data_IF_107265219067
#
_entry.id   IF_107265219067
#
_cell.length_a   1.000
_cell.length_b   1.000
_cell.length_c   1.000
_cell.angle_alpha   90.00
_cell.angle_beta   90.00
_cell.angle_gamma   90.00
#
_symmetry.space_group_name_H-M   'P 1'
#
loop_
_entity.id
_entity.type
_entity.pdbx_description
1 polymer ?
#
# COMPACT_ATOMS: atom_id res chain seq x y z
N UNK A 1 -22.08 -15.34 38.23
CA UNK A 1 -22.12 -15.47 36.75
C UNK A 1 -21.13 -14.82 36.43
N UNK A 2 -20.44 -13.63 37.34
CA UNK A 2 -19.72 -12.49 36.74
C UNK A 2 -18.32 -13.14 35.51
N UNK A 3 -17.94 -14.30 36.13
CA UNK A 3 -16.88 -15.01 35.47
C UNK A 3 -17.05 -15.44 34.04
N UNK A 4 -18.10 -15.96 33.65
CA UNK A 4 -18.97 -16.23 32.34
C UNK A 4 -18.91 -15.33 31.57
N UNK A 5 -19.26 -14.01 32.09
CA UNK A 5 -19.81 -13.22 31.27
C UNK A 5 -18.44 -12.21 30.81
N UNK A 6 -17.46 -12.72 32.02
CA UNK A 6 -15.59 -11.59 31.66
C UNK A 6 -15.18 -12.78 30.55
N UNK A 7 -15.41 -14.21 30.64
CA UNK A 7 -14.76 -14.41 29.68
C UNK A 7 -15.74 -14.57 28.10
N UNK A 8 -16.75 -14.60 28.31
CA UNK A 8 -17.38 -14.18 27.07
C UNK A 8 -16.99 -12.92 26.32
N UNK A 9 -16.95 -12.30 27.23
CA UNK A 9 -16.42 -10.59 26.90
C UNK A 9 -15.00 -10.79 26.07
N UNK A 10 -13.69 -11.24 26.71
CA UNK A 10 -12.40 -11.58 26.03
C UNK A 10 -12.67 -12.29 24.88
N UNK A 11 -13.65 -13.29 24.96
CA UNK A 11 -13.44 -14.16 23.61
C UNK A 11 -13.76 -13.15 22.38
N UNK A 12 -14.90 -11.94 22.50
CA UNK A 12 -15.59 -11.29 21.89
C UNK A 12 -14.46 -10.50 21.27
N UNK A 13 -13.63 -9.37 22.31
CA UNK A 13 -12.44 -8.73 21.84
C UNK A 13 -11.45 -9.63 20.96
N UNK A 14 -11.25 -11.08 21.17
CA UNK A 14 -10.44 -11.25 20.59
C UNK A 14 -11.05 -11.48 18.70
N UNK A 15 -12.32 -11.85 18.80
CA UNK A 15 -12.44 -11.96 16.85
C UNK A 15 -12.42 -10.39 16.65
N UNK A 16 -11.71 -9.46 17.28
CA UNK A 16 -11.49 -7.55 16.36
C UNK A 16 -10.30 -7.68 16.44
N UNK A 17 -9.05 -8.12 16.84
CA UNK A 17 -7.88 -8.45 16.27
C UNK A 17 -7.98 -8.44 14.43
N UNK A 18 -8.15 -7.20 13.95
CA UNK A 18 -8.29 -6.77 12.39
C UNK A 18 -7.18 -7.65 11.83
N UNK A 19 -7.97 -8.60 10.52
CA UNK A 19 -6.94 -9.05 9.44
C UNK A 19 -5.79 -7.89 9.49
N UNK A 20 -4.51 -8.09 9.84
CA UNK A 20 -3.37 -7.30 9.06
C UNK A 20 -3.03 -8.13 7.56
N UNK A 21 -3.58 -7.45 6.53
CA UNK A 21 -3.47 -7.81 5.42
C UNK A 21 -1.76 -7.61 4.94
N UNK A 22 -1.15 -8.67 5.46
CA UNK A 22 0.71 -8.72 5.73
C UNK A 22 0.75 -8.88 3.70
N UNK A 23 0.89 -7.30 3.33
CA UNK A 23 1.56 -7.17 1.30
C UNK A 23 2.92 -8.45 1.56
N UNK A 24 3.39 -8.59 2.58
CA UNK A 24 4.63 -9.40 2.70
C UNK A 24 4.80 -11.08 1.95
N UNK A 25 3.56 -11.55 2.05
CA UNK A 25 3.41 -12.75 1.54
C UNK A 25 2.81 -13.20 0.30
N UNK A 26 2.00 -12.45 0.09
CA UNK A 26 1.85 -13.17 -1.80
C UNK A 26 2.22 -11.84 -2.79
N UNK A 27 3.23 -12.51 -3.49
CA UNK A 27 3.82 -11.60 -4.39
C UNK A 27 3.09 -11.35 -5.63
N UNK A 28 2.67 -9.81 -5.82
CA UNK A 28 1.86 -9.79 -6.90
C UNK A 28 2.36 -8.94 -8.31
N UNK A 29 1.64 -8.96 -9.28
CA UNK A 29 2.55 -8.27 -10.59
C UNK A 29 2.96 -7.25 -10.93
N UNK A 30 4.31 -7.37 -10.49
CA UNK A 30 5.00 -5.98 -10.73
C UNK A 30 5.06 -5.35 -11.85
N UNK A 31 4.80 -5.78 -12.94
CA UNK A 31 4.09 -5.29 -14.03
C UNK A 31 3.25 -4.63 -14.36
N UNK A 32 1.86 -4.72 -13.92
CA UNK A 32 0.97 -4.46 -13.68
C UNK A 32 0.68 -3.14 -12.54
N UNK A 33 1.31 -3.42 -11.64
CA UNK A 33 1.50 -2.42 -10.36
C UNK A 33 2.06 -0.99 -11.06
N UNK A 34 3.24 -1.56 -11.45
CA UNK A 34 4.18 -0.29 -12.01
C UNK A 34 3.13 1.03 -12.94
N UNK A 35 2.37 -0.30 -13.98
CA UNK A 35 1.19 0.23 -15.45
C UNK A 35 0.28 1.46 -14.27
N UNK A 36 -0.39 0.65 -13.44
CA UNK A 36 -1.41 0.99 -12.22
C UNK A 36 -1.03 2.72 -11.24
N UNK A 37 0.18 2.29 -10.72
CA UNK A 37 1.14 3.66 -10.19
C UNK A 37 0.57 4.42 -10.58
N UNK A 38 1.52 4.91 -11.99
CA UNK A 38 1.42 5.83 -13.15
C UNK A 38 0.21 6.48 -13.25
N UNK A 39 -0.66 5.45 -13.35
CA UNK A 39 -1.88 5.55 -13.69
C UNK A 39 -3.16 6.53 -12.81
N UNK A 40 -2.68 6.27 -11.87
CA UNK A 40 -3.28 7.12 -10.43
C UNK A 40 -3.18 8.33 -10.43
N UNK A 41 -1.71 8.59 -11.02
CA UNK A 41 -0.96 9.90 -10.37
C UNK A 41 -1.92 10.45 -12.24
N UNK A 42 -1.79 10.12 -13.13
CA UNK A 42 -2.33 10.44 -14.48
C UNK A 42 -3.49 10.86 -14.20
N UNK A 43 -4.51 10.18 -14.09
CA UNK A 43 -5.89 10.46 -13.61
C UNK A 43 -6.13 11.69 -12.39
N UNK A 44 -5.40 12.09 -11.61
CA UNK A 44 -4.96 12.73 -10.72
C UNK A 44 -4.82 14.47 -11.11
N UNK A 45 -4.09 14.13 -12.14
CA UNK A 45 -3.61 15.56 -13.21
C UNK A 45 -4.13 15.84 -13.77
N UNK A 46 -5.52 15.00 -14.78
CA UNK A 46 -6.19 15.60 -15.15
C UNK A 46 -7.09 15.88 -14.58
N UNK A 47 -7.61 15.72 -13.42
CA UNK A 47 -8.34 16.49 -12.56
C UNK A 47 -7.86 17.77 -12.20
N UNK A 48 -6.70 17.84 -12.52
CA UNK A 48 -5.97 19.35 -11.46
C UNK A 48 -5.44 19.42 -10.23
N UNK A 49 -6.17 18.12 -9.43
CA UNK A 49 -5.35 17.99 -7.90
C UNK A 49 -4.35 17.60 -7.52
N UNK A 50 -3.04 17.44 -8.61
CA UNK A 50 -1.29 17.69 -8.55
C UNK A 50 -1.18 18.09 -9.75
N UNK A 51 0.18 18.66 -9.56
CA UNK A 51 0.48 19.59 -10.45
C UNK A 51 1.73 18.53 -11.60
N UNK A 52 1.99 17.00 -11.15
CA UNK A 52 2.25 16.58 -12.44
C UNK A 52 1.34 15.30 -12.53
N UNK A 53 1.78 14.61 -13.66
CA UNK A 53 1.50 13.61 -13.91
C UNK A 53 2.20 12.22 -13.73
N UNK A 54 3.73 12.52 -13.02
CA UNK A 54 4.35 11.70 -12.50
C UNK A 54 4.07 11.41 -11.02
N UNK A 55 4.16 10.01 -10.69
CA UNK A 55 4.51 9.89 -9.06
C UNK A 55 5.24 10.85 -8.79
N UNK A 56 5.13 11.15 -7.74
CA UNK A 56 6.25 11.71 -6.29
C UNK A 56 7.18 10.83 -5.86
N UNK A 57 7.01 9.97 -5.69
CA UNK A 57 7.82 8.62 -4.50
C UNK A 57 7.91 7.45 -5.75
N UNK A 58 9.28 7.47 -6.62
CA UNK A 58 9.69 6.59 -7.17
C UNK A 58 10.24 5.37 -5.95
N UNK A 59 10.59 4.14 -6.36
CA UNK A 59 10.41 2.76 -6.00
C UNK A 59 11.60 3.20 -4.77
N UNK A 60 12.73 3.35 -5.38
CA UNK A 60 14.07 3.55 -4.08
C UNK A 60 13.98 4.98 -3.60
N UNK A 61 12.93 5.53 -3.23
CA UNK A 61 12.88 6.74 -2.59
C UNK A 61 12.61 6.21 -0.86
N UNK A 62 12.34 4.74 -0.94
CA UNK A 62 11.85 4.27 0.39
C UNK A 62 12.68 2.81 0.44
N UNK A 63 13.28 2.16 1.70
CA UNK A 63 13.71 0.92 1.84
C UNK A 63 12.28 0.02 1.70
N UNK A 64 12.58 -0.94 1.90
CA UNK A 64 11.66 -2.46 1.78
C UNK A 64 10.55 -2.46 2.93
N UNK A 65 10.98 -2.34 4.54
CA UNK A 65 10.51 -2.07 5.75
C UNK A 65 9.65 -0.93 5.38
N UNK A 66 10.40 0.52 5.05
CA UNK A 66 9.32 1.68 5.18
C UNK A 66 8.27 1.61 4.20
N UNK A 67 8.51 0.51 3.02
CA UNK A 67 7.16 0.27 2.02
C UNK A 67 6.77 -0.06 2.73
N UNK A 68 6.53 -1.69 3.11
CA UNK A 68 5.69 -2.35 4.51
C UNK A 68 4.70 -1.51 5.21
N UNK A 69 5.05 -0.59 6.24
CA UNK A 69 5.11 0.30 6.75
C UNK A 69 4.33 1.03 6.23
N UNK A 70 4.50 1.55 5.11
CA UNK A 70 2.97 2.58 4.56
C UNK A 70 2.21 1.72 3.86
N UNK A 71 2.12 0.76 3.50
CA UNK A 71 1.12 -0.35 2.81
C UNK A 71 0.09 -1.01 4.01
N UNK A 72 0.83 -1.56 4.94
CA UNK A 72 0.69 -1.79 6.27
C UNK A 72 -0.56 -0.79 6.57
N UNK A 73 -0.05 0.40 7.06
CA UNK A 73 -1.10 1.26 8.36
C UNK A 73 -1.87 2.37 7.21
N UNK A 74 -2.18 1.87 6.19
CA UNK A 74 -2.66 2.81 5.05
C UNK A 74 -2.40 4.37 5.09
N UNK A 75 -1.41 4.53 5.09
CA UNK A 75 -0.68 5.81 5.40
C UNK A 75 -0.49 6.70 3.59
N UNK A 76 -1.72 6.34 2.74
CA UNK A 76 -1.42 6.72 1.62
C UNK A 76 -1.66 8.46 1.91
N UNK A 77 -1.40 9.03 2.46
CA UNK A 77 -1.42 10.58 2.78
C UNK A 77 -0.22 10.88 1.89
N UNK A 78 1.00 10.47 1.77
CA UNK A 78 2.30 10.98 1.40
C UNK A 78 1.87 10.33 -0.46
N UNK A 79 1.55 9.54 -0.54
CA UNK A 79 1.01 9.53 -2.02
C UNK A 79 0.10 10.81 -2.44
N UNK A 80 -1.02 11.31 -1.85
CA UNK A 80 -1.77 12.12 -2.75
C UNK A 80 -3.00 11.48 -2.95
N UNK A 81 -3.62 12.34 -4.15
CA UNK A 81 -4.53 11.43 -5.08
C UNK A 81 -5.65 10.53 -4.44
N UNK A 82 -5.74 10.85 -2.71
CA UNK A 82 -6.64 9.63 -2.26
C UNK A 82 -7.70 8.87 -2.95
N UNK A 83 -8.86 9.67 -3.48
CA UNK A 83 -10.15 9.10 -4.70
C UNK A 83 -9.48 8.40 -5.80
N UNK A 84 -8.24 8.18 -5.83
CA UNK A 84 -7.80 7.27 -7.22
C UNK A 84 -7.28 6.28 -6.26
N UNK A 85 -6.64 6.43 -5.24
CA UNK A 85 -5.92 5.16 -4.50
C UNK A 85 -7.65 4.54 -3.67
N UNK A 86 -8.07 5.13 -3.41
CA UNK A 86 -10.01 4.49 -3.08
C UNK A 86 -10.36 3.13 -3.61
N UNK A 87 -10.01 3.78 -5.24
CA UNK A 87 -10.74 3.70 -5.88
C UNK A 87 -9.89 1.88 -6.23
N UNK A 88 -9.00 2.24 -5.63
CA UNK A 88 -7.81 0.16 -6.43
C UNK A 88 -8.45 -1.16 -5.43
N UNK A 89 -8.63 -1.90 -5.92
CA UNK A 89 -8.93 -2.98 -5.55
C UNK A 89 -7.61 -3.68 -4.61
N UNK A 90 -7.88 -4.53 -3.91
CA UNK A 90 -6.63 -5.17 -2.92
C UNK A 90 -5.86 -6.14 -3.99
N UNK A 91 -6.05 -6.66 -5.19
CA UNK A 91 -4.77 -6.60 -6.43
C UNK A 91 -4.37 -5.60 -6.44
N UNK A 92 -4.66 -4.69 -6.66
CA UNK A 92 -4.11 -3.53 -8.08
C UNK A 92 -2.97 -2.95 -6.44
N UNK A 93 -3.69 -2.70 -5.21
CA UNK A 93 -2.69 -2.57 -4.25
C UNK A 93 -1.33 -3.87 -4.22
N UNK A 94 -1.65 -4.89 -3.74
CA UNK A 94 -0.44 -5.63 -4.06
C UNK A 94 0.16 -5.89 -5.04
N UNK A 95 -0.29 -5.51 -6.40
CA UNK A 95 0.39 -5.35 -7.92
C UNK A 95 1.48 -4.35 -7.79
N UNK A 96 0.80 -3.09 -7.09
CA UNK A 96 1.61 -1.68 -6.65
C UNK A 96 2.60 -1.68 -5.80
N UNK A 97 2.18 -2.64 -4.82
CA UNK A 97 3.21 -2.78 -3.37
C UNK A 97 4.22 -3.60 -4.48
N UNK A 98 4.11 -4.58 -5.04
CA UNK A 98 5.32 -5.78 -5.13
C UNK A 98 6.20 -4.32 -6.04
N UNK A 99 5.99 -3.62 -6.72
CA UNK A 99 6.16 -3.16 -7.83
C UNK A 99 7.16 -2.18 -6.73
N UNK A 100 6.83 -1.50 -5.36
CA UNK A 100 7.76 -0.29 -5.06
C UNK A 100 8.30 -1.05 -3.88
N UNK A 101 7.82 -2.11 -3.31
CA UNK A 101 8.87 -2.85 -2.90
C UNK A 101 9.89 -3.73 -3.08
N UNK A 102 9.80 -4.16 -4.31
CA UNK A 102 10.58 -5.30 -5.34
C UNK A 102 11.68 -4.27 -6.09
N UNK A 103 11.69 -2.85 -6.18
CA UNK A 103 12.44 -2.32 -6.50
C UNK A 103 12.90 -0.98 -5.50
N UNK A 104 12.83 -1.38 -4.02
CA UNK A 104 13.36 -0.23 -3.37
C UNK A 104 14.56 -0.04 -2.91
N UNK A 105 14.73 0.96 -2.43
CA UNK A 105 16.37 1.16 -2.34
C UNK A 105 17.24 0.51 -1.75
N UNK A 106 17.29 -0.70 -0.83
CA UNK A 106 17.94 -1.88 0.20
C UNK A 106 17.33 -3.07 -1.00
N UNK A 107 16.36 -3.32 -2.16
CA UNK A 107 16.51 -4.49 -2.82
C UNK A 107 17.52 -4.58 -3.73
N UNK A 108 17.18 -5.95 -4.24
CA UNK A 108 18.37 -6.53 -4.97
C UNK A 108 18.47 -5.87 -6.53
N UNK A 109 17.11 -5.15 -7.09
CA UNK A 109 17.06 -4.67 -8.10
C UNK A 109 16.43 -2.80 -7.76
N UNK A 110 17.33 -2.30 -7.08
CA UNK A 110 16.66 -0.82 -6.98
C UNK A 110 16.61 0.12 -8.22
N UNK A 111 15.50 0.76 -8.35
CA UNK A 111 15.20 1.96 -9.23
C UNK A 111 16.43 2.98 -9.52
N UNK A 112 17.20 2.57 -10.22
CA UNK A 112 18.37 3.54 -10.86
C UNK A 112 18.27 5.09 -11.16
N UNK A 113 17.06 5.20 -12.45
CA UNK A 113 17.01 5.80 -13.66
C UNK A 113 16.07 7.09 -12.49
N UNK A 114 16.44 8.43 -13.01
CA UNK A 114 15.85 9.64 -12.57
C UNK A 114 14.80 9.90 -13.64
#
# INVERSE_FOLDING_TARGET
MGKRIFLALMALIFVFTSAKISFAGEKGNERKGKYTYRKVYKSCYKRGEVDSAKPPLDPNSKTQAQWSNIFDKKESEEFGCKEEWDKLSEEDLRDIFSYLHGHASDSDNPVTCK
#
